data_IF_913293722489
#
_entry.id   IF_913293722489
#
_cell.length_a   1.000
_cell.length_b   1.000
_cell.length_c   1.000
_cell.angle_alpha   90.00
_cell.angle_beta   90.00
_cell.angle_gamma   90.00
#
_symmetry.space_group_name_H-M   'P 1'
#
loop_
_entity.id
_entity.type
_entity.pdbx_description
1 polymer ?
#
# COMPACT_ATOMS: atom_id res chain seq x y z
N UNK A 1 -19.91 0.85 6.53
CA UNK A 1 -18.80 0.74 7.42
C UNK A 1 -17.44 1.48 7.24
N UNK A 2 -17.63 2.82 8.40
CA UNK A 2 -16.14 3.87 8.06
C UNK A 2 -15.28 3.66 8.76
N UNK A 3 -14.29 4.49 8.78
CA UNK A 3 -13.11 4.54 9.48
C UNK A 3 -12.44 3.85 10.27
N UNK A 4 -11.81 2.93 9.97
CA UNK A 4 -10.63 2.36 11.00
C UNK A 4 -9.50 3.51 10.51
N UNK A 5 -8.90 4.13 11.27
CA UNK A 5 -7.75 5.14 11.35
C UNK A 5 -6.74 4.26 10.79
N UNK A 6 -7.02 4.06 9.31
CA UNK A 6 -6.10 2.93 8.85
C UNK A 6 -4.72 4.10 8.51
N UNK A 7 -3.91 3.79 9.29
CA UNK A 7 -2.10 4.21 9.19
C UNK A 7 -1.30 3.81 8.11
N UNK A 8 -2.30 3.56 7.21
CA UNK A 8 -2.18 3.35 5.93
C UNK A 8 -2.80 3.93 4.46
N UNK A 9 -1.82 4.88 3.56
CA UNK A 9 -1.98 5.02 2.97
C UNK A 9 -2.22 4.50 1.25
N UNK A 10 -3.59 4.96 0.52
CA UNK A 10 -3.48 3.99 -0.41
C UNK A 10 -3.92 4.23 -2.08
N UNK A 11 -2.35 3.96 -2.45
CA UNK A 11 -2.44 4.54 -3.81
C UNK A 11 -2.89 3.65 -5.07
N UNK A 12 -4.44 4.29 -6.01
CA UNK A 12 -5.07 3.34 -6.53
C UNK A 12 -4.43 3.85 -7.65
N UNK A 13 -4.71 2.63 -8.65
CA UNK A 13 -4.18 1.90 -10.10
C UNK A 13 -3.99 3.82 -10.57
N UNK A 14 -3.07 3.94 -11.21
CA UNK A 14 -2.80 5.51 -12.00
C UNK A 14 -2.53 6.13 -11.17
N UNK A 15 -2.38 6.44 -10.00
CA UNK A 15 -2.04 7.24 -9.39
C UNK A 15 -0.80 7.28 -8.97
N UNK A 16 -0.54 8.60 -7.95
CA UNK A 16 1.00 8.58 -7.33
C UNK A 16 0.65 8.99 -5.81
N UNK A 17 1.56 8.72 -5.56
CA UNK A 17 1.75 8.67 -3.76
C UNK A 17 1.78 10.59 -3.74
N UNK A 18 0.65 11.06 -2.94
CA UNK A 18 1.17 13.03 -3.07
C UNK A 18 2.00 13.07 -2.13
N UNK A 19 2.23 12.75 -0.79
CA UNK A 19 3.19 12.99 0.32
C UNK A 19 2.98 11.33 0.73
N UNK A 20 4.45 11.00 1.06
CA UNK A 20 5.05 9.58 1.87
C UNK A 20 5.60 10.54 3.45
N UNK A 21 5.16 8.87 4.02
CA UNK A 21 5.56 9.49 5.26
C UNK A 21 6.77 8.58 5.44
N UNK A 22 8.09 9.15 5.86
CA UNK A 22 9.66 8.03 6.36
C UNK A 22 8.62 6.85 7.22
N UNK A 23 8.85 5.86 7.06
CA UNK A 23 8.28 4.89 7.99
C UNK A 23 7.34 4.50 7.96
N UNK A 24 5.86 5.34 7.12
CA UNK A 24 5.04 5.25 7.26
C UNK A 24 4.03 3.87 6.21
N UNK A 25 3.12 3.36 6.67
CA UNK A 25 2.47 2.42 5.86
C UNK A 25 1.79 2.63 4.46
N UNK A 26 2.23 2.00 3.38
CA UNK A 26 1.36 2.74 1.88
C UNK A 26 1.02 1.01 1.44
N UNK A 27 -0.26 1.37 0.48
CA UNK A 27 -0.46 0.13 0.06
C UNK A 27 -0.75 0.39 -1.66
N UNK A 28 0.36 0.05 -2.46
CA UNK A 28 0.10 0.42 -3.93
C UNK A 28 -0.95 -0.96 -4.54
N UNK A 29 -2.02 -0.55 -5.13
CA UNK A 29 -2.90 -1.20 -6.20
C UNK A 29 -2.02 -1.31 -7.34
N UNK A 30 -2.00 -2.58 -8.16
CA UNK A 30 -0.91 -2.93 -9.15
C UNK A 30 -2.02 -2.76 -10.43
N UNK A 31 -2.05 -2.85 -12.02
CA UNK A 31 -2.76 -3.15 -12.75
C UNK A 31 -3.91 -4.09 -12.36
N UNK A 32 -5.36 -4.49 -13.43
CA UNK A 32 -6.15 -5.08 -12.91
C UNK A 32 -5.57 -6.38 -13.03
N UNK A 33 -4.60 -6.63 -14.10
CA UNK A 33 -4.42 -7.79 -15.23
C UNK A 33 -3.61 -8.61 -13.96
N UNK A 34 -2.28 -7.93 -13.29
CA UNK A 34 -1.64 -8.42 -12.33
C UNK A 34 -2.74 -8.81 -10.77
N UNK A 35 -3.40 -8.84 -10.83
CA UNK A 35 -4.18 -9.07 -9.59
C UNK A 35 -3.26 -8.32 -8.12
N UNK A 36 -4.47 -8.27 -6.94
CA UNK A 36 -3.56 -7.85 -5.77
C UNK A 36 -2.39 -6.28 -5.68
N UNK A 37 -1.77 -6.26 -4.69
CA UNK A 37 -1.13 -5.34 -4.61
C UNK A 37 0.36 -5.46 -3.62
N UNK A 38 1.17 -4.35 -3.44
CA UNK A 38 2.16 -4.59 -2.42
C UNK A 38 1.88 -3.36 -0.82
N UNK A 39 1.59 -3.80 -0.03
CA UNK A 39 2.11 -3.84 1.15
C UNK A 39 3.42 -3.29 1.77
N UNK A 40 3.74 -2.04 2.11
CA UNK A 40 4.96 -1.40 2.47
C UNK A 40 5.02 -0.72 3.45
N UNK A 41 6.56 0.32 3.74
CA UNK A 41 6.76 1.19 4.39
C UNK A 41 7.67 1.68 3.35
N UNK A 42 7.63 3.25 3.29
CA UNK A 42 8.31 4.18 2.72
C UNK A 42 9.23 5.13 3.05
N UNK A 43 10.13 5.10 2.74
CA UNK A 43 11.64 5.66 2.90
C UNK A 43 12.07 7.05 1.93
N UNK A 44 13.09 7.83 2.30
CA UNK A 44 13.35 8.37 1.50
C UNK A 44 14.01 7.71 0.21
N UNK A 45 14.75 6.74 0.07
CA UNK A 45 15.40 5.73 -1.18
C UNK A 45 14.67 4.74 -1.55
N UNK A 46 13.82 4.68 -0.80
CA UNK A 46 12.83 2.76 -1.25
C UNK A 46 11.60 2.82 -0.80
N UNK A 47 10.85 1.99 -1.12
CA UNK A 47 9.76 1.46 -0.87
C UNK A 47 9.85 -0.32 -0.22
N UNK A 48 10.31 -0.06 0.98
CA UNK A 48 10.06 -1.59 1.78
C UNK A 48 8.89 -2.33 1.68
N UNK A 49 9.11 -3.79 0.87
CA UNK A 49 7.97 -4.63 0.95
C UNK A 49 7.67 -5.15 2.10
N UNK A 50 6.65 -5.08 2.90
CA UNK A 50 6.64 -6.04 4.00
C UNK A 50 6.17 -7.25 3.92
N UNK A 51 5.45 -7.29 2.66
CA UNK A 51 5.20 -9.06 2.42
C UNK A 51 5.59 -10.09 1.35
N UNK A 52 6.06 -10.70 1.72
CA UNK A 52 7.21 -11.58 0.52
C UNK A 52 5.82 -11.58 -1.42
N UNK A 53 4.74 -11.26 -1.05
CA UNK A 53 3.55 -11.87 -2.22
C UNK A 53 2.62 -10.79 -1.98
N UNK A 54 2.43 -10.41 -3.70
CA UNK A 54 1.48 -9.83 -3.93
C UNK A 54 -0.60 -9.71 -2.81
N UNK A 55 -0.85 -8.86 -1.96
CA UNK A 55 -1.99 -9.47 -1.59
C UNK A 55 -3.48 -8.81 -2.13
N UNK A 56 -4.67 -9.04 -1.69
CA UNK A 56 -5.67 -8.26 -1.91
C UNK A 56 -5.86 -7.21 -0.57
N UNK A 57 -5.83 -5.87 -1.40
CA UNK A 57 -6.55 -4.74 -0.59
C UNK A 57 -7.35 -5.02 0.96
N UNK A 58 -7.84 -6.18 0.90
CA UNK A 58 -8.69 -6.19 1.96
C UNK A 58 -7.66 -6.85 3.11
N UNK A 59 -7.18 -8.22 2.59
CA UNK A 59 -5.85 -9.09 3.91
C UNK A 59 -4.88 -7.74 4.15
N UNK A 60 -4.43 -6.82 3.15
CA UNK A 60 -3.23 -6.42 3.05
C UNK A 60 -3.37 -4.84 3.69
N UNK A 61 -4.35 -4.55 4.21
CA UNK A 61 -5.21 -3.45 5.49
C UNK A 61 -5.18 -4.41 6.78
N UNK A 62 -5.60 -5.62 6.32
CA UNK A 62 -5.79 -6.49 7.88
C UNK A 62 -4.33 -6.98 8.43
N UNK A 63 -3.33 -6.13 7.75
CA UNK A 63 -2.09 -6.61 8.14
C UNK A 63 -1.22 -5.40 9.07
#
# INVERSE_FOLDING_TARGET
MGGKDSNYQVVYRGELLPHYVPGGWVFFQRPKECGGGGVGRTYEDCFWLELEFPVSLYDGLGF
#
